data_IF_488072440108
#
_entry.id   IF_488072440108
#
_cell.length_a   1.000
_cell.length_b   1.000
_cell.length_c   1.000
_cell.angle_alpha   90.00
_cell.angle_beta   90.00
_cell.angle_gamma   90.00
#
_symmetry.space_group_name_H-M   'P 1'
#
loop_
_entity.id
_entity.type
_entity.pdbx_description
1 polymer ?
#
# COMPACT_ATOMS: atom_id res chain seq x y z
N UNK A 1 5.64 28.22 9.49
CA UNK A 1 5.93 28.72 8.47
C UNK A 1 5.92 30.24 8.89
N UNK A 2 7.41 30.53 8.93
CA UNK A 2 8.15 32.49 8.89
C UNK A 2 7.39 33.51 8.12
N UNK A 3 6.65 34.12 8.60
CA UNK A 3 6.03 35.16 8.13
C UNK A 3 6.67 36.63 7.58
N UNK A 4 6.59 36.97 5.99
CA UNK A 4 7.12 37.72 5.10
C UNK A 4 6.84 39.19 5.57
N UNK A 5 7.23 40.23 6.05
CA UNK A 5 7.21 41.86 6.47
C UNK A 5 6.45 42.28 4.93
N UNK A 6 5.20 42.28 4.84
CA UNK A 6 4.37 42.56 3.85
C UNK A 6 4.31 44.30 3.72
N UNK A 7 5.09 45.25 4.87
CA UNK A 7 4.85 46.58 5.13
C UNK A 7 6.81 46.89 4.16
N UNK A 8 7.26 46.01 4.85
CA UNK A 8 8.78 45.93 4.09
C UNK A 8 8.91 45.75 2.47
N UNK A 9 7.72 45.06 1.83
CA UNK A 9 7.43 44.67 0.70
C UNK A 9 7.14 45.75 -0.08
N UNK A 10 6.43 46.52 0.08
CA UNK A 10 5.65 47.93 -0.06
C UNK A 10 6.87 48.65 -0.16
N UNK A 11 7.84 48.96 0.57
CA UNK A 11 9.06 50.09 1.18
C UNK A 11 8.33 50.73 1.98
N UNK A 12 7.40 50.01 3.21
CA UNK A 12 6.64 50.72 4.17
C UNK A 12 6.45 50.72 5.33
N UNK A 13 7.60 49.06 5.63
CA UNK A 13 8.11 48.95 7.19
C UNK A 13 8.81 50.23 8.29
N UNK A 14 8.39 50.21 8.86
CA UNK A 14 8.81 51.71 10.28
C UNK A 14 9.40 50.76 11.21
N UNK A 15 8.90 49.59 11.31
CA UNK A 15 9.30 48.72 12.57
C UNK A 15 10.99 48.25 12.85
N UNK A 16 11.29 48.36 14.30
CA UNK A 16 12.77 47.95 14.42
C UNK A 16 12.82 47.96 15.86
N UNK A 17 12.95 46.72 15.95
CA UNK A 17 12.97 45.08 15.48
C UNK A 17 11.55 44.94 14.76
N UNK A 18 11.78 44.30 13.70
CA UNK A 18 10.41 43.86 13.01
C UNK A 18 10.49 42.14 13.45
N UNK A 19 9.22 41.97 13.22
CA UNK A 19 8.99 40.69 13.61
C UNK A 19 8.81 39.50 12.81
N UNK A 20 8.94 39.91 11.28
CA UNK A 20 8.89 39.70 9.66
C UNK A 20 10.06 39.39 9.56
N UNK A 21 10.21 38.67 8.80
CA UNK A 21 11.81 38.95 7.71
C UNK A 21 11.41 39.54 6.58
N UNK A 22 12.34 41.11 6.61
CA UNK A 22 12.92 41.33 5.37
C UNK A 22 13.69 40.77 4.79
N UNK A 23 13.45 40.21 3.21
CA UNK A 23 13.90 40.14 1.90
C UNK A 23 13.71 40.86 0.85
N UNK A 24 14.67 41.49 0.49
CA UNK A 24 14.42 42.91 -0.78
C UNK A 24 14.92 41.62 -1.92
N UNK A 25 15.15 40.34 -1.99
CA UNK A 25 15.30 39.46 -2.97
C UNK A 25 14.47 38.43 -3.56
N UNK A 26 13.56 38.81 -2.30
CA UNK A 26 11.86 37.92 -2.47
C UNK A 26 11.03 38.37 -3.44
N UNK A 27 10.43 37.68 -4.23
CA UNK A 27 9.42 37.81 -5.23
C UNK A 27 8.24 38.09 -4.69
N UNK A 28 7.78 39.30 -4.95
CA UNK A 28 6.34 39.65 -4.11
C UNK A 28 5.22 38.67 -4.74
N UNK A 29 5.24 39.12 -5.89
CA UNK A 29 4.24 38.64 -6.89
C UNK A 29 3.87 36.84 -6.28
N UNK A 30 4.95 36.21 -6.25
CA UNK A 30 5.01 34.45 -6.39
C UNK A 30 4.62 34.74 -4.82
N UNK A 31 5.40 35.11 -3.93
CA UNK A 31 4.75 35.04 -2.36
C UNK A 31 3.39 36.05 -2.14
N UNK A 32 2.87 36.33 -2.41
CA UNK A 32 1.20 36.68 -2.03
C UNK A 32 0.48 35.55 -2.44
N UNK A 33 0.64 35.25 -3.85
CA UNK A 33 -0.18 34.54 -4.86
C UNK A 33 0.17 33.16 -5.40
N UNK A 34 1.66 32.51 -5.18
CA UNK A 34 1.77 31.49 -5.49
C UNK A 34 2.08 31.86 -7.27
N UNK A 35 1.97 32.65 -7.83
CA UNK A 35 2.10 32.87 -8.91
C UNK A 35 3.26 34.18 -9.55
N UNK A 36 3.96 34.16 -10.42
CA UNK A 36 4.90 35.48 -10.76
C UNK A 36 4.66 35.20 -12.33
N UNK A 37 4.15 36.51 -12.46
CA UNK A 37 3.85 36.60 -13.90
C UNK A 37 5.68 37.14 -15.09
N UNK A 38 6.40 36.54 -14.39
CA UNK A 38 8.13 36.14 -14.95
C UNK A 38 8.59 34.68 -15.09
N UNK A 39 7.82 34.25 -14.45
CA UNK A 39 8.20 32.58 -14.32
C UNK A 39 9.60 32.36 -14.14
N UNK A 40 10.16 31.46 -14.48
CA UNK A 40 10.96 31.10 -14.44
C UNK A 40 12.36 32.20 -14.62
N UNK A 41 12.04 33.37 -15.23
CA UNK A 41 12.81 34.35 -15.69
C UNK A 41 12.90 35.40 -14.65
N UNK A 42 12.64 35.09 -13.25
CA UNK A 42 12.11 36.54 -12.65
C UNK A 42 13.35 36.34 -11.18
N UNK A 43 14.42 37.53 -12.08
CA UNK A 43 15.37 38.35 -10.85
C UNK A 43 15.12 38.00 -9.48
N UNK A 44 14.34 37.68 -9.40
CA UNK A 44 14.04 37.35 -7.40
C UNK A 44 13.47 36.11 -7.00
N UNK A 45 13.94 35.99 -5.74
CA UNK A 45 13.49 34.35 -5.02
C UNK A 45 12.69 34.33 -5.27
N UNK A 46 12.02 32.80 -5.28
CA UNK A 46 10.26 32.35 -5.08
C UNK A 46 10.28 31.79 -3.59
N UNK A 47 11.32 31.56 -3.02
CA UNK A 47 11.28 31.11 -1.72
C UNK A 47 12.32 32.54 -0.77
N UNK A 48 12.18 31.95 0.50
CA UNK A 48 12.18 33.28 1.60
C UNK A 48 13.41 32.19 1.55
N UNK A 49 14.77 32.59 1.47
CA UNK A 49 16.41 32.66 2.35
C UNK A 49 16.51 32.57 3.23
N UNK A 50 16.44 30.89 4.29
CA UNK A 50 16.59 30.83 5.53
C UNK A 50 17.66 30.78 5.78
N UNK A 51 18.39 31.77 6.58
CA UNK A 51 20.19 32.09 7.15
C UNK A 51 21.26 30.56 6.54
N UNK A 52 21.75 31.05 5.18
CA UNK A 52 22.34 30.22 5.17
C UNK A 52 23.60 31.03 4.11
N UNK A 53 24.74 30.85 4.15
CA UNK A 53 25.77 31.85 3.96
C UNK A 53 25.75 31.05 1.82
N UNK A 54 26.36 32.31 1.37
CA UNK A 54 26.84 32.12 0.09
C UNK A 54 27.63 31.23 -0.34
N UNK A 55 27.09 29.86 -0.22
CA UNK A 55 27.85 28.76 -0.80
C UNK A 55 27.78 28.82 -2.22
N UNK A 56 28.81 28.56 -3.27
CA UNK A 56 28.79 28.60 -5.12
C UNK A 56 28.38 27.80 -4.57
N UNK A 57 27.21 27.80 -5.77
CA UNK A 57 26.67 26.32 -6.31
C UNK A 57 27.71 26.11 -7.30
N UNK A 58 28.50 24.69 -7.01
CA UNK A 58 29.08 23.92 -7.14
C UNK A 58 27.88 22.99 -8.06
N UNK A 59 27.08 22.34 -8.98
CA UNK A 59 26.16 22.32 -9.27
C UNK A 59 26.16 20.97 -9.66
N UNK A 60 26.12 19.97 -8.33
CA UNK A 60 25.39 18.40 -8.05
C UNK A 60 24.30 18.95 -7.91
N UNK A 61 23.19 18.71 -8.32
CA UNK A 61 22.24 17.89 -8.18
C UNK A 61 21.75 16.92 -7.44
N UNK A 62 21.60 17.29 -5.76
CA UNK A 62 21.21 16.02 -4.86
C UNK A 62 19.88 16.56 -4.37
N UNK A 63 19.28 15.70 -5.18
CA UNK A 63 17.92 15.30 -4.91
C UNK A 63 17.90 14.95 -3.42
N UNK A 64 16.54 15.54 -2.99
CA UNK A 64 16.25 15.13 -1.49
C UNK A 64 15.33 13.93 -1.65
N UNK A 65 16.18 12.94 -1.88
CA UNK A 65 15.22 11.81 -1.91
C UNK A 65 15.61 10.99 -0.39
N UNK A 66 14.23 10.63 -0.14
CA UNK A 66 13.84 9.88 1.12
C UNK A 66 13.56 8.22 0.62
N UNK A 67 14.51 7.25 0.18
CA UNK A 67 14.00 5.83 0.02
C UNK A 67 13.13 5.41 1.21
N UNK A 68 12.18 4.87 0.31
CA UNK A 68 10.79 3.74 1.21
C UNK A 68 10.98 2.84 2.04
N UNK A 69 10.40 2.99 2.98
CA UNK A 69 11.32 1.48 3.53
C UNK A 69 10.84 0.36 3.57
N UNK A 70 10.80 -0.05 2.18
CA UNK A 70 9.76 -1.22 1.67
C UNK A 70 11.26 -1.38 0.45
N UNK A 71 11.33 -3.12 0.32
CA UNK A 71 11.75 -3.86 -0.85
C UNK A 71 10.93 -4.56 -1.32
N UNK A 72 11.12 -4.53 -2.52
CA UNK A 72 9.75 -4.93 -3.52
C UNK A 72 10.73 -6.12 -4.15
N UNK A 73 10.45 -7.27 -4.20
CA UNK A 73 11.03 -8.44 -4.81
C UNK A 73 9.89 -8.72 -5.56
N UNK A 74 10.55 -8.96 -7.33
CA UNK A 74 9.24 -9.59 -8.27
C UNK A 74 9.67 -11.07 -8.28
N UNK A 75 9.09 -12.14 -8.22
CA UNK A 75 9.43 -13.41 -8.14
C UNK A 75 8.67 -14.04 -9.91
N UNK A 76 9.18 -14.57 -10.36
CA UNK A 76 8.38 -15.11 -11.76
C UNK A 76 9.04 -16.98 -11.49
N UNK A 77 9.57 -17.46 -10.33
CA UNK A 77 9.73 -18.66 -10.69
C UNK A 77 8.01 -19.55 -10.39
N UNK A 78 8.37 -20.24 -10.83
CA UNK A 78 6.77 -21.80 -10.79
C UNK A 78 7.23 -22.33 -10.16
N UNK A 79 7.73 -22.15 -9.12
CA UNK A 79 7.85 -23.72 -8.28
C UNK A 79 7.91 -23.41 -7.20
N UNK A 80 8.91 -22.66 -6.28
CA UNK A 80 9.46 -22.31 -5.37
C UNK A 80 10.12 -21.09 -5.23
N UNK A 81 9.56 -20.44 -4.02
CA UNK A 81 10.12 -19.33 -3.69
C UNK A 81 11.77 -19.70 -3.19
N UNK A 82 12.42 -18.98 -3.54
CA UNK A 82 13.97 -19.42 -3.22
C UNK A 82 14.88 -17.79 -3.08
N UNK A 83 14.51 -16.92 -3.20
CA UNK A 83 15.35 -15.38 -2.89
C UNK A 83 15.14 -15.28 -1.23
N UNK A 84 16.06 -14.88 -0.88
CA UNK A 84 16.33 -13.90 0.39
C UNK A 84 15.24 -13.32 0.57
N UNK A 85 14.87 -13.12 1.79
CA UNK A 85 13.66 -12.72 2.06
C UNK A 85 14.02 -11.52 3.83
N UNK A 86 13.76 -10.42 3.65
CA UNK A 86 13.81 -9.99 5.20
C UNK A 86 12.26 -9.67 5.06
N UNK A 87 12.54 -9.02 7.05
CA UNK A 87 10.96 -8.57 7.81
C UNK A 87 10.89 -7.03 6.61
N UNK A 88 11.29 -6.31 6.21
CA UNK A 88 10.33 -5.29 4.90
C UNK A 88 10.26 -5.57 3.60
N UNK A 89 9.64 -7.00 3.55
CA UNK A 89 9.97 -6.76 2.07
C UNK A 89 8.45 -6.90 1.39
N UNK A 90 8.22 -6.93 0.30
CA UNK A 90 6.85 -7.30 -0.25
C UNK A 90 7.23 -8.01 -1.42
N UNK A 91 6.55 -9.25 -1.61
CA UNK A 91 7.29 -9.71 -2.58
C UNK A 91 5.67 -10.14 -3.63
N UNK A 92 6.27 -9.80 -5.29
CA UNK A 92 5.03 -9.84 -6.42
C UNK A 92 5.11 -11.10 -6.91
N UNK A 93 4.63 -11.81 -7.34
CA UNK A 93 4.55 -12.85 -8.39
C UNK A 93 3.27 -13.07 -8.97
N UNK A 94 3.05 -12.46 -10.53
CA UNK A 94 2.35 -12.16 -11.47
C UNK A 94 1.57 -13.31 -11.89
N UNK A 95 2.07 -14.35 -11.97
CA UNK A 95 1.60 -15.97 -12.20
C UNK A 95 1.49 -16.70 -11.64
N UNK A 96 1.29 -16.69 -10.51
CA UNK A 96 1.61 -17.48 -9.19
C UNK A 96 0.56 -18.95 -9.16
N UNK A 97 -0.82 -18.67 -10.08
CA UNK A 97 -1.64 -20.22 -10.22
C UNK A 97 -2.31 -19.76 -11.85
N UNK A 98 -1.81 -20.24 -12.85
CA UNK A 98 -2.50 -20.52 -13.59
C UNK A 98 -3.81 -21.18 -14.11
N UNK A 99 -4.65 -21.22 -14.78
CA UNK A 99 -5.52 -22.56 -15.25
C UNK A 99 -6.44 -21.42 -15.54
N UNK A 100 -7.61 -22.06 -16.28
CA UNK A 100 -9.12 -21.32 -16.68
C UNK A 100 -9.99 -21.98 -15.54
N UNK A 101 -11.11 -20.89 -15.46
CA UNK A 101 -12.04 -21.11 -14.60
C UNK A 101 -12.18 -20.98 -13.12
N UNK A 102 -10.78 -20.87 -12.66
CA UNK A 102 -10.15 -20.68 -11.16
C UNK A 102 -11.09 -19.80 -10.90
N UNK A 103 -11.55 -18.67 -10.78
CA UNK A 103 -12.31 -17.79 -10.33
C UNK A 103 -13.93 -18.04 -10.23
N UNK A 104 -14.28 -18.91 -11.13
CA UNK A 104 -15.31 -19.34 -11.31
C UNK A 104 -15.73 -20.72 -10.54
N UNK A 105 -14.75 -21.66 -10.42
CA UNK A 105 -14.99 -22.45 -9.92
C UNK A 105 -15.03 -22.12 -8.40
N UNK A 106 -14.44 -20.80 -7.86
CA UNK A 106 -14.42 -20.74 -6.15
C UNK A 106 -15.57 -19.70 -5.88
N UNK A 107 -16.28 -19.20 -6.95
CA UNK A 107 -17.12 -18.62 -6.96
C UNK A 107 -18.22 -19.42 -6.72
N UNK A 108 -18.42 -20.56 -7.40
CA UNK A 108 -19.46 -21.51 -7.24
C UNK A 108 -19.17 -22.74 -5.86
N UNK A 109 -18.01 -22.89 -5.76
CA UNK A 109 -17.84 -23.55 -4.77
C UNK A 109 -18.93 -22.40 -3.31
N UNK A 110 -18.23 -21.11 -3.53
CA UNK A 110 -18.37 -20.28 -2.08
C UNK A 110 -20.12 -20.27 -2.09
N UNK A 111 -20.66 -20.27 -3.39
CA UNK A 111 -22.50 -20.22 -3.16
C UNK A 111 -22.91 -21.43 -2.94
N UNK A 112 -22.34 -22.87 -3.57
CA UNK A 112 -22.70 -24.02 -2.71
C UNK A 112 -22.38 -24.15 -1.50
N UNK A 113 -21.94 -23.39 -0.67
CA UNK A 113 -21.81 -23.82 0.54
C UNK A 113 -22.57 -22.76 1.40
N UNK A 114 -23.16 -21.63 0.45
CA UNK A 114 -24.38 -21.38 1.48
C UNK A 114 -23.75 -20.18 2.30
N UNK A 115 -24.90 -19.11 2.14
CA UNK A 115 -24.63 -17.02 2.57
C UNK A 115 -24.66 -17.09 4.08
N UNK A 116 -24.16 -18.41 4.83
CA UNK A 116 -24.51 -18.08 6.64
C UNK A 116 -22.64 -18.45 6.56
N UNK A 117 -21.93 -18.87 5.50
CA UNK A 117 -20.18 -18.50 5.54
C UNK A 117 -19.76 -17.07 5.53
N UNK A 118 -20.41 -16.60 5.34
CA UNK A 118 -19.96 -14.95 4.59
C UNK A 118 -20.48 -13.93 5.66
N UNK A 119 -19.78 -12.90 6.04
CA UNK A 119 -20.36 -11.67 6.67
C UNK A 119 -19.82 -10.76 6.29
N UNK A 120 -20.05 -9.77 5.93
CA UNK A 120 -19.67 -8.38 5.25
C UNK A 120 -18.27 -7.76 7.10
N UNK A 121 -17.48 -7.40 6.23
CA UNK A 121 -15.99 -7.49 6.73
C UNK A 121 -16.15 -5.70 7.31
N UNK A 122 -16.16 -5.66 8.73
CA UNK A 122 -16.38 -4.40 9.70
C UNK A 122 -18.20 -3.18 9.08
N UNK A 123 -18.95 -4.79 8.85
CA UNK A 123 -20.33 -3.91 8.39
C UNK A 123 -20.60 -3.58 6.87
N UNK A 124 -20.12 -3.79 6.21
CA UNK A 124 -20.06 -2.80 4.57
C UNK A 124 -19.37 -2.76 3.48
N UNK A 125 -17.91 -3.32 3.93
CA UNK A 125 -17.25 -3.20 2.40
C UNK A 125 -16.78 -4.04 1.54
N UNK A 126 -16.82 -5.36 2.21
CA UNK A 126 -16.89 -6.46 1.14
C UNK A 126 -17.44 -8.02 1.64
N UNK A 127 -17.24 -9.16 1.73
CA UNK A 127 -17.58 -10.04 1.97
C UNK A 127 -16.21 -11.15 2.57
N UNK A 128 -16.57 -11.49 3.63
CA UNK A 128 -15.61 -12.36 4.14
C UNK A 128 -16.04 -13.39 4.43
N UNK A 129 -15.18 -15.14 4.55
CA UNK A 129 -15.39 -15.63 5.19
C UNK A 129 -13.93 -16.86 5.96
N UNK A 130 -14.41 -16.29 7.37
CA UNK A 130 -12.85 -16.88 7.91
C UNK A 130 -12.84 -18.67 8.34
N UNK A 131 -11.60 -18.90 9.13
CA UNK A 131 -11.87 -20.35 9.54
C UNK A 131 -12.57 -20.98 10.48
N UNK A 132 -14.28 -20.31 10.51
CA UNK A 132 -14.88 -20.66 11.99
C UNK A 132 -15.64 -21.66 11.49
N UNK A 133 -15.98 -22.33 10.57
CA UNK A 133 -16.91 -22.98 9.96
C UNK A 133 -15.67 -24.28 9.22
N UNK A 134 -16.46 -25.45 8.87
CA UNK A 134 -16.25 -26.76 8.22
C UNK A 134 -15.84 -26.13 6.74
N UNK A 135 -16.84 -25.10 6.23
CA UNK A 135 -17.02 -24.58 4.52
C UNK A 135 -15.71 -25.41 3.71
N UNK A 136 -14.18 -25.11 4.17
CA UNK A 136 -13.00 -25.39 3.48
C UNK A 136 -13.28 -27.06 3.13
N UNK A 137 -13.67 -27.85 3.75
CA UNK A 137 -14.13 -29.12 3.54
C UNK A 137 -14.74 -29.12 1.97
N UNK A 138 -15.49 -28.43 1.66
CA UNK A 138 -16.48 -28.21 0.29
C UNK A 138 -15.96 -27.78 -0.88
N UNK A 139 -14.55 -26.97 -0.73
CA UNK A 139 -13.78 -26.19 -1.36
C UNK A 139 -12.46 -26.97 -1.80
N UNK A 140 -12.89 -27.02 -2.83
CA UNK A 140 -11.15 -28.07 -3.18
C UNK A 140 -10.50 -26.75 -4.09
N UNK A 141 -10.58 -26.39 -4.56
CA UNK A 141 -10.68 -25.27 -5.61
C UNK A 141 -9.22 -24.48 -4.52
N UNK A 142 -10.23 -23.50 -3.60
CA UNK A 142 -10.04 -22.53 -2.22
C UNK A 142 -8.65 -23.74 -1.45
N UNK A 143 -8.85 -24.96 -1.58
CA UNK A 143 -7.46 -25.85 -0.77
C UNK A 143 -6.48 -25.99 -1.68
N UNK A 144 -6.36 -26.42 -3.00
CA UNK A 144 -5.47 -26.24 -3.65
C UNK A 144 -4.61 -25.14 -3.55
N UNK A 145 -5.27 -24.01 -3.71
CA UNK A 145 -4.62 -22.36 -3.35
C UNK A 145 -4.17 -22.25 -2.26
N UNK A 146 -4.51 -22.70 -1.54
CA UNK A 146 -3.70 -22.99 -0.07
C UNK A 146 -2.74 -23.99 0.13
N UNK A 147 -2.60 -25.34 -0.43
CA UNK A 147 -1.61 -26.15 -0.64
C UNK A 147 -0.61 -25.35 -1.23
N UNK A 148 -0.54 -24.85 -2.70
CA UNK A 148 -0.02 -24.30 -3.22
C UNK A 148 0.87 -22.83 -2.64
N UNK A 149 -0.20 -22.14 -1.50
CA UNK A 149 0.76 -21.02 -0.98
C UNK A 149 1.64 -22.13 -0.15
N UNK A 150 1.63 -22.74 0.79
CA UNK A 150 2.11 -23.84 1.86
C UNK A 150 3.71 -23.76 1.14
N UNK A 151 3.53 -24.82 -0.36
CA UNK A 151 4.53 -25.33 -0.89
C UNK A 151 5.49 -24.35 -1.53
N UNK A 152 5.28 -23.40 -1.53
CA UNK A 152 5.63 -23.02 -2.50
C UNK A 152 6.44 -21.58 -1.81
N UNK A 153 6.12 -21.14 -0.55
CA UNK A 153 6.48 -20.11 0.23
C UNK A 153 7.30 -21.24 1.58
N UNK A 154 7.20 -23.01 1.56
CA UNK A 154 7.48 -23.57 2.40
C UNK A 154 7.05 -22.41 3.79
N UNK A 155 5.77 -22.61 3.76
CA UNK A 155 5.22 -21.81 4.91
C UNK A 155 4.28 -22.50 5.90
N UNK A 156 3.85 -22.19 6.98
CA UNK A 156 3.46 -23.29 7.73
C UNK A 156 2.15 -21.94 8.09
N UNK A 157 1.37 -22.13 7.93
CA UNK A 157 0.04 -21.75 7.30
C UNK A 157 -0.88 -22.02 8.83
N UNK A 158 -1.15 -20.79 9.61
CA UNK A 158 -1.78 -20.75 10.82
C UNK A 158 -3.14 -20.23 10.51
N UNK A 159 -3.80 -19.88 10.09
CA UNK A 159 -5.00 -19.07 9.25
C UNK A 159 -5.52 -18.04 7.82
N UNK A 160 -6.39 -18.86 7.60
CA UNK A 160 -6.45 -18.14 6.25
C UNK A 160 -7.84 -17.93 6.04
N UNK A 161 -8.41 -16.67 5.03
CA UNK A 161 -9.61 -15.58 4.82
C UNK A 161 -9.44 -15.88 3.32
N UNK A 162 -11.46 -15.89 2.77
CA UNK A 162 -11.95 -15.88 2.16
C UNK A 162 -12.14 -14.84 1.48
N UNK A 163 -11.50 -13.19 0.75
CA UNK A 163 -12.50 -12.08 0.93
C UNK A 163 -12.87 -12.04 -0.36
N UNK A 164 -14.46 -11.83 -0.65
CA UNK A 164 -15.11 -11.91 -1.84
C UNK A 164 -15.76 -10.12 -2.29
N UNK A 165 -15.18 -9.69 -3.34
CA UNK A 165 -15.45 -8.38 -3.79
C UNK A 165 -16.59 -8.59 -4.88
N UNK A 166 -17.89 -8.32 -4.63
CA UNK A 166 -18.99 -8.74 -5.72
C UNK A 166 -18.74 -8.24 -7.34
N UNK A 167 -18.73 -6.51 -6.83
CA UNK A 167 -18.29 -5.90 -7.82
C UNK A 167 -17.37 -5.02 -7.26
N UNK A 168 -16.66 -3.80 -8.59
CA UNK A 168 -16.14 -2.70 -7.95
C UNK A 168 -16.02 -1.91 -7.21
N UNK A 169 -17.91 -1.64 -6.36
CA UNK A 169 -18.04 -0.84 -5.59
C UNK A 169 -17.67 -1.59 -4.04
N UNK A 170 -17.25 -2.69 -3.75
CA UNK A 170 -16.28 -2.95 -2.72
C UNK A 170 -15.07 -2.67 -2.66
N UNK A 171 -14.49 -2.68 -1.20
CA UNK A 171 -13.25 -1.96 -0.86
C UNK A 171 -12.54 -2.38 0.05
N UNK A 172 -11.91 -2.37 0.43
CA UNK A 172 -10.78 -2.37 1.82
C UNK A 172 -10.01 -1.31 2.41
N UNK A 173 -10.49 -1.01 3.22
CA UNK A 173 -9.88 -0.28 3.99
C UNK A 173 -8.72 -0.11 4.45
N UNK A 174 -7.42 1.00 4.25
CA UNK A 174 -6.20 0.40 4.88
C UNK A 174 -6.44 0.46 6.30
N UNK A 175 -5.49 -0.92 6.85
CA UNK A 175 -5.75 -1.44 8.05
C UNK A 175 -4.38 -2.35 8.43
N UNK A 176 -3.92 -2.62 9.59
CA UNK A 176 -3.02 -3.74 10.10
C UNK A 176 -4.12 -5.28 10.23
N UNK A 177 -2.93 -6.06 10.13
CA UNK A 177 -3.43 -7.32 10.09
C UNK A 177 -3.43 -7.87 11.82
N UNK A 178 -3.68 -8.91 11.95
CA UNK A 178 -3.65 -8.92 13.92
C UNK A 178 -2.25 -9.07 14.38
N UNK A 179 -1.38 -9.51 13.32
CA UNK A 179 -0.16 -9.85 14.01
C UNK A 179 0.75 -8.40 14.16
N UNK A 180 0.34 -7.39 13.44
CA UNK A 180 0.73 -6.25 14.22
C UNK A 180 0.27 -5.54 15.63
N UNK A 181 -0.82 -6.00 15.75
CA UNK A 181 -1.59 -5.44 16.78
C UNK A 181 -2.04 -6.44 18.07
N UNK A 182 -1.76 -7.73 18.01
CA UNK A 182 -1.98 -8.83 18.76
C UNK A 182 -0.82 -9.58 18.87
N UNK A 183 -0.07 -9.99 20.47
CA UNK A 183 1.10 -10.50 20.53
C UNK A 183 1.05 -12.03 20.22
N UNK A 184 -0.49 -12.38 20.59
CA UNK A 184 -0.60 -14.48 20.28
C UNK A 184 -0.73 -14.18 18.69
N UNK A 185 -0.89 -13.19 18.03
CA UNK A 185 -0.68 -13.58 16.76
C UNK A 185 0.44 -13.82 16.03
N UNK A 186 1.30 -12.56 16.62
CA UNK A 186 2.93 -11.77 16.19
C UNK A 186 3.71 -13.04 16.11
N UNK A 187 3.29 -13.79 17.60
CA UNK A 187 4.46 -14.95 18.00
C UNK A 187 4.10 -16.27 16.76
N UNK A 188 3.16 -16.20 15.88
CA UNK A 188 2.61 -17.24 15.34
C UNK A 188 2.71 -16.93 13.74
N UNK A 189 2.56 -15.50 13.11
CA UNK A 189 2.17 -15.39 12.35
C UNK A 189 3.60 -13.94 12.02
N UNK A 190 4.61 -14.46 10.99
CA UNK A 190 5.41 -13.29 10.52
C UNK A 190 5.12 -12.93 9.05
N UNK A 191 4.67 -13.37 8.31
CA UNK A 191 4.33 -13.65 6.40
C UNK A 191 2.70 -13.78 6.29
N UNK A 192 2.37 -12.91 5.37
CA UNK A 192 1.13 -12.64 5.03
C UNK A 192 1.27 -13.37 2.92
N UNK A 193 0.25 -13.81 2.79
CA UNK A 193 -0.01 -14.06 1.57
C UNK A 193 -1.32 -13.91 0.91
N UNK A 194 -1.69 -13.19 -0.29
CA UNK A 194 -2.60 -12.94 -0.85
C UNK A 194 -2.53 -13.74 -2.41
N UNK A 195 -3.40 -14.37 -2.94
CA UNK A 195 -3.31 -14.41 -4.04
C UNK A 195 -5.18 -14.07 -4.58
N UNK A 196 -4.83 -13.45 -5.69
CA UNK A 196 -6.13 -12.51 -6.14
C UNK A 196 -6.41 -13.25 -7.68
N UNK A 197 -7.80 -13.76 -7.28
CA UNK A 197 -8.64 -13.83 -9.20
C UNK A 197 -10.20 -13.03 -8.91
N UNK A 198 -9.99 -12.62 -10.72
CA UNK A 198 -11.14 -12.15 -11.25
C UNK A 198 -10.82 -11.30 -11.49
N UNK A 199 -11.17 -9.92 -11.17
CA UNK A 199 -10.91 -8.66 -11.75
C UNK A 199 -9.88 -8.10 -11.12
N UNK A 200 -9.04 -7.75 -11.66
CA UNK A 200 -7.47 -6.73 -11.53
C UNK A 200 -7.80 -5.34 -10.65
N UNK A 201 -7.43 -5.58 -9.64
CA UNK A 201 -7.22 -4.57 -8.41
C UNK A 201 -6.09 -4.12 -7.63
N UNK A 202 -5.85 -3.23 -7.27
CA UNK A 202 -4.75 -2.77 -6.82
C UNK A 202 -4.60 -2.97 -5.11
N UNK A 203 -3.64 -3.84 -4.74
CA UNK A 203 -3.06 -3.75 -3.04
C UNK A 203 -2.69 -2.61 -2.89
N UNK A 204 -3.06 -1.48 -2.13
CA UNK A 204 -1.75 -0.14 -1.60
C UNK A 204 -1.35 -0.66 -0.38
N UNK A 205 -0.43 -0.12 -0.23
CA UNK A 205 0.23 0.03 1.07
C UNK A 205 0.70 1.64 1.35
N UNK A 206 0.29 2.05 2.23
CA UNK A 206 0.21 3.06 3.10
C UNK A 206 1.26 3.16 4.38
N UNK A 207 2.23 3.71 4.30
CA UNK A 207 3.51 4.08 5.59
C UNK A 207 2.23 4.78 6.62
N UNK A 208 2.64 4.55 8.26
CA UNK A 208 1.88 4.73 8.73
C UNK A 208 2.06 6.20 9.25
N UNK A 209 3.35 6.96 9.02
CA UNK A 209 3.91 8.29 9.61
C UNK A 209 3.73 9.59 8.01
N UNK A 210 4.67 8.64 6.93
CA UNK A 210 4.68 9.75 6.12
C UNK A 210 2.71 9.76 5.79
N UNK A 211 2.21 8.72 5.41
CA UNK A 211 1.10 8.59 4.45
C UNK A 211 1.38 8.41 3.21
N UNK A 212 2.95 8.27 2.73
CA UNK A 212 3.03 7.68 1.61
C UNK A 212 2.50 6.71 1.33
N UNK A 213 1.92 6.22 0.14
CA UNK A 213 1.09 5.20 -0.64
C UNK A 213 1.67 4.71 -1.74
N UNK A 214 1.70 3.38 -1.82
CA UNK A 214 2.53 2.78 -2.82
C UNK A 214 1.58 1.61 -2.90
N UNK A 215 1.12 1.50 -4.65
CA UNK A 215 0.15 0.41 -4.51
C UNK A 215 0.72 -0.69 -5.78
N UNK A 216 0.15 -1.82 -6.05
CA UNK A 216 0.92 -2.78 -6.88
C UNK A 216 -0.44 -3.55 -7.71
N UNK A 217 -0.78 -3.58 -8.98
CA UNK A 217 -1.81 -4.44 -9.87
C UNK A 217 -1.67 -6.26 -9.24
N UNK A 218 -3.13 -6.36 -8.61
CA UNK A 218 -2.93 -7.85 -8.43
C UNK A 218 -4.08 -8.65 -9.60
N UNK A 219 -3.50 -8.66 -10.97
CA UNK A 219 -4.04 -9.28 -11.65
C UNK A 219 -4.48 -10.65 -11.11
N UNK A 220 -5.61 -11.44 -11.92
CA UNK A 220 -6.36 -12.79 -11.81
C UNK A 220 -4.72 -13.96 -11.89
N UNK A 221 -4.91 -14.48 -10.93
CA UNK A 221 -4.21 -16.20 -11.11
C UNK A 221 -2.65 -14.94 -10.27
N UNK A 222 -2.79 -13.88 -9.98
CA UNK A 222 -1.14 -13.86 -8.83
C UNK A 222 -1.01 -13.65 -8.05
N UNK A 223 0.04 -13.23 -7.22
CA UNK A 223 -0.10 -13.23 -5.62
C UNK A 223 1.05 -12.82 -5.06
N UNK A 224 0.34 -11.74 -3.96
CA UNK A 224 1.49 -11.04 -3.18
C UNK A 224 1.81 -11.29 -1.77
N UNK A 225 2.88 -11.37 -1.28
CA UNK A 225 3.27 -11.42 -0.01
C UNK A 225 4.28 -10.36 0.89
N UNK A 226 4.26 -10.01 2.16
CA UNK A 226 4.52 -9.48 2.75
C UNK A 226 5.33 -10.14 4.08
N UNK A 227 6.22 -9.41 4.61
CA UNK A 227 6.21 -9.84 6.04
C UNK A 227 6.09 -8.66 7.50
N UNK A 228 6.47 -9.11 8.57
CA UNK A 228 5.83 -8.83 9.33
C UNK A 228 6.20 -6.91 9.48
N UNK A 229 7.70 -6.73 9.25
CA UNK A 229 7.96 -5.17 9.55
C UNK A 229 6.83 -4.46 8.30
N UNK A 230 6.63 -4.78 7.24
CA UNK A 230 5.46 -3.77 6.20
C UNK A 230 4.28 -4.14 7.10
N UNK A 231 3.84 -5.02 7.56
CA UNK A 231 2.35 -5.29 8.43
C UNK A 231 2.38 -4.33 9.45
N UNK A 232 3.63 -4.15 10.21
CA UNK A 232 3.70 -3.10 11.54
C UNK A 232 3.80 -1.31 11.14
N UNK A 233 4.58 -1.31 9.96
CA UNK A 233 5.02 0.45 9.20
C UNK A 233 4.16 0.52 8.57
N UNK A 234 3.63 -0.40 8.08
CA UNK A 234 2.52 -0.28 6.69
C UNK A 234 1.28 -0.69 7.21
N UNK A 235 0.20 0.32 6.97
CA UNK A 235 -1.26 -0.07 6.66
C UNK A 235 -1.20 -0.51 5.21
N UNK A 236 -2.42 -1.80 4.69
CA UNK A 236 -2.46 -2.65 3.63
C UNK A 236 -4.31 -2.23 3.10
N UNK A 237 -4.36 -2.04 2.22
CA UNK A 237 -5.63 -2.18 1.70
C UNK A 237 -6.31 -1.76 0.11
N UNK A 238 -7.53 -2.12 -0.41
CA UNK A 238 -8.00 -2.70 -1.43
C UNK A 238 -8.67 -1.31 -1.95
N UNK A 239 -8.47 -0.23 -2.71
CA UNK A 239 -8.75 1.10 -2.43
C UNK A 239 -10.13 1.45 -3.16
N UNK A 240 -11.24 2.24 -3.13
CA UNK A 240 -12.22 2.20 -4.00
C UNK A 240 -12.12 2.51 -5.33
N UNK A 241 -12.73 2.16 -6.47
CA UNK A 241 -12.67 2.09 -7.93
C UNK A 241 -13.51 3.91 -8.06
N UNK A 242 -13.17 4.78 -8.64
CA UNK A 242 -13.70 6.39 -9.09
C UNK A 242 -15.11 5.25 -9.72
N UNK A 243 -16.63 5.95 -9.30
CA UNK A 243 -17.65 5.64 -9.78
C UNK A 243 -17.85 5.50 -11.27
N UNK A 244 -17.29 6.06 -11.83
CA UNK A 244 -17.02 6.44 -13.45
C UNK A 244 -16.31 5.03 -13.97
N UNK A 245 -15.31 4.01 -13.80
CA UNK A 245 -14.80 3.07 -13.96
C UNK A 245 -15.66 2.05 -13.17
N UNK A 246 -16.52 1.78 -12.72
CA UNK A 246 -17.56 0.89 -12.03
C UNK A 246 -17.64 -0.06 -13.13
N UNK A 247 -17.25 -1.39 -12.36
CA UNK A 247 -17.65 -2.68 -12.92
C UNK A 247 -18.40 -3.51 -12.46
N UNK A 248 -19.26 -4.56 -12.91
CA UNK A 248 -19.80 -5.49 -12.21
C UNK A 248 -19.25 -6.87 -12.17
N UNK A 249 -17.49 -6.90 -12.70
CA UNK A 249 -16.82 -8.31 -12.43
C UNK A 249 -16.24 -7.92 -10.79
N UNK A 250 -16.71 -8.96 -10.17
CA UNK A 250 -15.93 -9.61 -8.70
C UNK A 250 -14.72 -10.03 -9.07
N UNK A 251 -14.05 -9.76 -7.59
CA UNK A 251 -13.04 -10.37 -7.14
C UNK A 251 -13.10 -11.36 -6.17
N UNK A 252 -12.19 -12.41 -6.06
CA UNK A 252 -11.86 -13.01 -4.69
C UNK A 252 -10.46 -12.79 -4.32
N UNK A 253 -10.20 -12.68 -3.12
CA UNK A 253 -8.66 -13.07 -2.62
C UNK A 253 -8.47 -14.01 -2.00
N UNK A 254 -8.06 -15.24 -1.75
CA UNK A 254 -7.34 -15.83 -0.75
C UNK A 254 -6.16 -15.42 0.19
N UNK A 255 -6.35 -15.07 1.36
CA UNK A 255 -5.22 -14.67 2.11
C UNK A 255 -4.83 -15.74 3.16
N UNK A 256 -3.49 -16.28 3.34
CA UNK A 256 -3.32 -17.25 4.20
C UNK A 256 -1.79 -16.16 4.90
N UNK A 257 -1.95 -16.68 6.34
CA UNK A 257 -1.47 -16.21 7.41
C UNK A 257 -0.29 -17.17 8.18
N UNK A 258 0.86 -16.85 8.16
CA UNK A 258 1.36 -18.06 9.32
C UNK A 258 3.16 -17.61 8.98
N UNK A 259 4.07 -18.98 9.58
CA UNK A 259 5.38 -18.47 9.77
C UNK A 259 6.27 -19.24 8.48
N UNK A 260 7.10 -18.19 8.26
CA UNK A 260 7.89 -18.15 7.26
C UNK A 260 9.01 -19.05 7.84
N UNK A 261 9.83 -19.62 8.05
CA UNK A 261 11.64 -19.65 8.22
C UNK A 261 12.38 -19.34 7.22
N UNK A 262 13.67 -18.85 7.85
CA UNK A 262 14.62 -17.48 7.38
C UNK A 262 13.76 -16.73 6.34
N UNK A 263 13.44 -15.68 7.56
CA UNK A 263 12.98 -14.05 7.32
C UNK A 263 14.08 -13.31 7.91
N UNK A 264 14.94 -13.05 7.61
CA UNK A 264 16.21 -12.10 8.20
C UNK A 264 15.57 -10.95 8.52
N UNK A 265 16.06 -10.32 9.55
CA UNK A 265 16.23 -9.73 10.57
C UNK A 265 16.87 -8.08 9.72
#
# INVERSE_FOLDING_TARGET
>A
MEKVCRDFMNHKCSRNPCNYIHDKNLCYGFWKGGACKWGADCKKNHFVSGEGGHKKNTTEFEPNYEPCDMRVIVDTSQTKFSKDIQTRDVVLIPDFIQGPMIYENLVDEMVKCGGEIFKLWHGDTHLIADDKTNWKQKCPTFNMVINRIATYFDMDIKATRCNWYQDSSDWKPFHHDASAVKEDKAKVQNFTVGVSFGKTREIAFQENNSRRTVAFPCPNGSAYAFCKDINVNWKHGILPIHPDNFSQEGRISIIAWGWKNQVDA
#
